data_IF_074292578967
#
_entry.id   IF_074292578967
#
_cell.length_a   1.000
_cell.length_b   1.000
_cell.length_c   1.000
_cell.angle_alpha   90.00
_cell.angle_beta   90.00
_cell.angle_gamma   90.00
#
_symmetry.space_group_name_H-M   'P 1'
#
loop_
_entity.id
_entity.type
_entity.pdbx_description
1 polymer ?
#
# COMPACT_ATOMS: atom_id res chain seq x y z
N UNK A 1 -8.67 45.56 -4.57
CA UNK A 1 -8.65 44.21 -3.67
C UNK A 1 -8.11 42.98 -4.95
N UNK A 2 -8.44 42.44 -5.97
CA UNK A 2 -8.31 41.60 -6.68
C UNK A 2 -6.86 41.79 -7.59
N UNK A 3 -6.41 42.83 -8.03
CA UNK A 3 -5.29 43.26 -8.25
C UNK A 3 -3.94 43.03 -7.38
N UNK A 4 -4.40 43.15 -5.99
CA UNK A 4 -3.11 43.08 -5.12
C UNK A 4 -3.14 41.64 -4.79
N UNK A 5 -3.84 40.97 -4.86
CA UNK A 5 -4.23 39.69 -4.47
C UNK A 5 -3.54 38.92 -5.67
N UNK A 6 -3.99 39.34 -7.17
CA UNK A 6 -3.44 38.66 -8.36
C UNK A 6 -2.11 38.83 -7.80
N UNK A 7 -1.21 40.48 -8.06
CA UNK A 7 0.38 40.08 -7.54
C UNK A 7 1.03 39.52 -6.65
N UNK A 8 0.60 39.28 -5.60
CA UNK A 8 0.90 38.42 -4.56
C UNK A 8 0.73 37.15 -5.31
N UNK A 9 -0.06 36.31 -5.42
CA UNK A 9 -0.33 34.81 -6.32
C UNK A 9 1.22 34.81 -7.37
N UNK A 10 1.15 35.54 -8.08
CA UNK A 10 2.24 35.36 -8.78
C UNK A 10 3.62 35.81 -8.55
N UNK A 11 3.70 36.22 -7.39
CA UNK A 11 4.91 36.28 -6.46
C UNK A 11 5.38 34.98 -6.21
N UNK A 12 4.14 34.58 -5.43
CA UNK A 12 4.24 33.32 -4.92
C UNK A 12 4.95 32.36 -5.68
N UNK A 13 4.22 32.53 -7.13
CA UNK A 13 4.32 31.22 -8.03
C UNK A 13 5.42 31.12 -8.80
N UNK A 14 5.99 32.65 -8.92
CA UNK A 14 7.59 32.84 -9.71
C UNK A 14 8.65 32.41 -8.45
N UNK A 15 8.66 32.62 -7.20
CA UNK A 15 9.44 32.01 -5.89
C UNK A 15 9.00 30.50 -6.16
N UNK A 16 8.12 30.17 -6.18
CA UNK A 16 7.76 28.61 -5.98
C UNK A 16 8.52 27.94 -7.50
N UNK A 17 8.44 28.52 -8.35
CA UNK A 17 9.03 28.10 -9.88
C UNK A 17 10.23 28.06 -9.83
N UNK A 18 11.27 29.25 -8.84
CA UNK A 18 13.09 29.20 -8.84
C UNK A 18 13.41 28.35 -7.42
N UNK A 19 12.41 27.95 -6.77
CA UNK A 19 12.45 27.03 -6.04
C UNK A 19 12.53 25.37 -6.87
N UNK A 20 11.49 24.97 -7.50
CA UNK A 20 11.79 24.02 -8.27
C UNK A 20 13.10 24.22 -9.39
N UNK A 21 13.16 25.32 -9.79
CA UNK A 21 14.29 25.53 -11.19
C UNK A 21 15.71 25.06 -10.35
N UNK A 22 15.78 25.20 -9.13
CA UNK A 22 17.07 24.89 -8.30
C UNK A 22 17.11 23.55 -7.99
N UNK A 23 16.20 22.94 -7.50
CA UNK A 23 16.07 21.26 -6.92
C UNK A 23 16.29 20.57 -8.01
N UNK A 24 15.58 20.72 -9.60
CA UNK A 24 15.89 19.98 -10.47
C UNK A 24 17.17 19.79 -10.78
N UNK A 25 18.29 21.58 -10.60
CA UNK A 25 19.33 21.52 -11.41
C UNK A 25 20.29 20.51 -10.11
N UNK A 26 20.10 20.58 -8.88
CA UNK A 26 20.11 19.62 -7.81
C UNK A 26 20.37 18.02 -8.10
N UNK A 27 19.29 17.87 -8.54
CA UNK A 27 18.66 16.57 -9.19
C UNK A 27 19.43 15.86 -10.05
N UNK A 28 19.37 17.09 -11.22
CA UNK A 28 20.01 16.61 -12.62
C UNK A 28 21.84 16.47 -12.25
N UNK A 29 22.50 17.21 -11.15
CA UNK A 29 23.66 17.28 -10.80
C UNK A 29 24.01 16.23 -10.29
N UNK A 30 23.26 15.57 -9.51
CA UNK A 30 23.84 14.27 -8.60
C UNK A 30 23.08 12.54 -9.20
N UNK A 31 22.50 12.79 -10.48
CA UNK A 31 21.79 11.43 -11.21
C UNK A 31 22.88 11.11 -12.48
N UNK A 32 23.07 9.81 -12.26
CA UNK A 32 24.42 9.18 -13.04
C UNK A 32 23.84 9.04 -14.62
N UNK A 33 22.38 8.61 -14.71
CA UNK A 33 21.65 8.14 -15.73
C UNK A 33 21.70 9.89 -16.54
N UNK A 34 22.02 9.34 -17.80
CA UNK A 34 21.84 10.75 -19.15
C UNK A 34 20.24 10.88 -19.26
N UNK A 35 19.60 9.58 -19.27
CA UNK A 35 18.15 9.99 -20.02
C UNK A 35 17.56 10.22 -18.69
N UNK A 36 17.44 10.34 -17.84
CA UNK A 36 16.83 11.18 -16.39
C UNK A 36 17.16 12.31 -16.37
N UNK A 37 18.50 12.70 -16.40
CA UNK A 37 18.93 13.87 -16.40
C UNK A 37 18.38 14.50 -17.46
N UNK A 38 18.21 14.23 -18.49
CA UNK A 38 17.63 15.12 -19.96
C UNK A 38 15.94 14.95 -19.74
N UNK A 39 15.41 13.98 -19.47
CA UNK A 39 13.55 14.10 -19.22
C UNK A 39 13.54 15.18 -18.06
N UNK A 40 13.80 15.12 -16.67
CA UNK A 40 13.53 16.09 -15.87
C UNK A 40 13.89 17.46 -16.05
N UNK A 41 14.80 17.78 -16.81
CA UNK A 41 15.11 18.95 -17.68
C UNK A 41 14.23 19.26 -18.30
N UNK A 42 13.90 18.41 -19.17
CA UNK A 42 12.34 18.73 -20.10
C UNK A 42 11.29 19.06 -19.42
N UNK A 43 10.98 18.20 -18.86
CA UNK A 43 9.64 18.13 -18.06
C UNK A 43 9.88 19.43 -17.99
N UNK A 44 10.98 19.91 -16.25
CA UNK A 44 10.97 21.35 -15.90
C UNK A 44 11.01 22.40 -16.43
N UNK A 45 11.58 22.38 -17.78
CA UNK A 45 11.43 23.30 -19.06
C UNK A 45 9.66 23.90 -19.38
N UNK A 46 9.24 22.89 -19.50
CA UNK A 46 7.89 22.23 -19.89
C UNK A 46 6.83 23.08 -18.40
N UNK A 47 7.08 22.78 -17.70
CA UNK A 47 6.42 23.11 -16.54
C UNK A 47 6.74 24.75 -16.60
N UNK A 48 7.67 25.38 -16.50
CA UNK A 48 8.13 26.64 -16.37
C UNK A 48 7.32 27.76 -17.11
N UNK A 49 7.34 26.63 -18.75
CA UNK A 49 6.82 27.95 -19.74
C UNK A 49 5.44 27.42 -19.94
N UNK A 50 4.84 26.60 -19.29
CA UNK A 50 3.48 26.94 -19.25
C UNK A 50 3.08 27.68 -18.15
N UNK A 51 3.90 27.89 -17.07
CA UNK A 51 3.08 28.36 -15.94
C UNK A 51 3.51 30.25 -16.21
N UNK A 52 4.85 30.34 -16.75
CA UNK A 52 4.92 31.80 -17.75
C UNK A 52 3.45 32.28 -18.41
N UNK A 53 2.65 31.24 -19.10
CA UNK A 53 1.67 30.96 -19.74
C UNK A 53 0.27 31.59 -19.28
N UNK A 54 0.37 30.78 -18.02
CA UNK A 54 -0.59 31.10 -16.82
C UNK A 54 -0.25 32.84 -16.37
N UNK A 55 0.40 32.71 -16.06
CA UNK A 55 1.05 34.36 -15.42
C UNK A 55 0.42 35.36 -16.04
N UNK A 56 1.49 35.51 -17.50
CA UNK A 56 0.75 36.29 -18.35
C UNK A 56 -1.01 36.49 -18.82
N UNK A 57 -1.62 35.25 -19.09
CA UNK A 57 -2.98 35.18 -18.97
C UNK A 57 -3.96 36.00 -18.05
N UNK A 58 -3.35 35.22 -16.71
CA UNK A 58 -3.91 36.10 -15.47
C UNK A 58 -4.42 37.26 -15.13
N UNK A 59 -2.82 37.81 -16.09
CA UNK A 59 -2.91 39.21 -15.63
C UNK A 59 -3.26 40.03 -16.86
N UNK A 60 -3.64 39.10 -17.78
CA UNK A 60 -4.69 39.53 -18.79
C UNK A 60 -6.34 39.94 -18.70
N UNK A 61 -6.71 38.87 -17.81
CA UNK A 61 -7.61 38.59 -16.95
C UNK A 61 -8.07 39.29 -16.01
N UNK A 62 -7.39 40.21 -15.32
CA UNK A 62 -7.59 41.33 -14.33
C UNK A 62 -8.53 42.35 -14.49
N UNK A 63 -7.72 42.76 -16.49
CA UNK A 63 -8.55 43.69 -16.82
C UNK A 63 -10.33 43.47 -17.31
N UNK A 64 -10.71 41.98 -17.40
CA UNK A 64 -11.67 41.61 -17.80
C UNK A 64 -12.15 40.77 -17.34
N UNK A 65 -12.68 40.77 -15.99
CA UNK A 65 -13.04 40.09 -14.74
C UNK A 65 -14.07 38.64 -15.30
N UNK A 66 -15.18 39.16 -16.46
CA UNK A 66 -16.39 38.32 -16.46
C UNK A 66 -16.66 38.02 -18.06
N UNK A 67 -15.45 37.69 -18.75
CA UNK A 67 -15.05 37.16 -19.57
C UNK A 67 -15.18 35.78 -19.53
N UNK A 68 -16.18 35.04 -19.91
CA UNK A 68 -16.07 33.46 -20.30
C UNK A 68 -15.44 32.98 -20.30
N UNK A 69 -14.69 33.17 -21.67
CA UNK A 69 -14.14 33.16 -22.65
C UNK A 69 -12.08 32.95 -22.22
N UNK A 70 -12.07 33.97 -21.35
CA UNK A 70 -10.45 34.37 -21.04
C UNK A 70 -10.88 33.11 -19.67
N UNK A 71 -12.16 33.06 -18.36
CA UNK A 71 -11.92 32.10 -17.44
C UNK A 71 -12.01 30.73 -18.17
N UNK A 72 -12.34 30.16 -18.87
CA UNK A 72 -12.15 28.84 -19.49
C UNK A 72 -10.78 28.79 -20.00
N UNK A 73 -9.99 29.43 -20.89
CA UNK A 73 -8.88 29.85 -21.09
C UNK A 73 -8.28 29.48 -19.97
N UNK A 74 -8.20 30.25 -19.27
CA UNK A 74 -7.42 30.03 -17.35
C UNK A 74 -7.32 28.84 -17.40
N UNK A 75 -8.60 28.71 -16.68
CA UNK A 75 -8.65 27.19 -16.49
C UNK A 75 -7.89 25.61 -17.35
N UNK A 76 -8.31 26.10 -18.57
CA UNK A 76 -7.30 24.99 -19.33
C UNK A 76 -6.01 24.93 -19.04
N UNK A 77 -5.13 26.75 -19.21
CA UNK A 77 -3.97 26.52 -19.17
C UNK A 77 -3.59 25.86 -17.44
N UNK A 78 -4.14 26.30 -16.62
CA UNK A 78 -4.04 25.58 -15.30
C UNK A 78 -4.02 24.35 -15.22
N UNK A 79 -5.18 23.65 -16.29
CA UNK A 79 -5.42 21.98 -16.45
C UNK A 79 -3.90 21.56 -17.01
N UNK A 80 -3.20 22.18 -17.51
CA UNK A 80 -1.77 21.88 -18.69
C UNK A 80 -0.97 21.72 -17.71
N UNK A 81 -0.38 22.94 -16.63
CA UNK A 81 0.22 23.29 -15.77
C UNK A 81 0.51 22.02 -14.76
N UNK A 82 -1.00 21.34 -14.43
CA UNK A 82 -1.12 20.25 -13.40
C UNK A 82 -0.35 19.11 -14.05
N UNK A 83 -0.52 18.99 -15.64
CA UNK A 83 0.00 17.97 -16.35
C UNK A 83 1.14 17.96 -16.64
N UNK A 84 1.68 19.25 -16.63
CA UNK A 84 3.13 19.32 -16.78
C UNK A 84 3.86 18.78 -15.71
N UNK A 85 3.36 19.21 -14.52
CA UNK A 85 3.68 19.00 -13.48
C UNK A 85 3.57 17.58 -12.93
N UNK A 86 2.64 16.99 -13.21
CA UNK A 86 2.55 15.40 -12.78
C UNK A 86 3.71 14.79 -13.89
N UNK A 87 3.80 15.60 -14.90
CA UNK A 87 4.93 14.83 -15.80
C UNK A 87 6.25 15.03 -15.28
N UNK A 88 6.49 16.19 -14.83
CA UNK A 88 7.86 16.44 -14.24
C UNK A 88 8.02 15.55 -13.00
N UNK A 89 7.16 15.27 -11.98
CA UNK A 89 6.99 14.76 -11.01
C UNK A 89 7.29 13.08 -11.43
N UNK A 90 6.42 12.05 -12.45
CA UNK A 90 7.17 11.09 -13.00
C UNK A 90 8.11 11.11 -13.78
N UNK A 91 9.02 11.88 -13.69
CA UNK A 91 10.73 11.55 -14.56
C UNK A 91 11.35 11.68 -13.36
N UNK A 92 11.18 11.95 -11.79
CA UNK A 92 11.94 11.74 -11.05
C UNK A 92 12.49 10.73 -10.73
N UNK A 93 13.76 10.69 -10.34
CA UNK A 93 14.58 9.08 -10.39
C UNK A 93 13.92 8.25 -9.03
N UNK A 94 13.00 8.68 -8.21
CA UNK A 94 12.22 8.01 -7.81
C UNK A 94 11.45 7.00 -7.91
N UNK A 95 10.59 7.63 -8.26
CA UNK A 95 9.28 7.40 -9.25
C UNK A 95 9.41 6.49 -10.68
N UNK A 96 10.66 6.86 -11.03
CA UNK A 96 11.01 6.04 -12.45
C UNK A 96 11.08 4.56 -12.05
N UNK A 97 11.89 3.78 -10.64
CA UNK A 97 11.95 2.47 -10.30
C UNK A 97 10.82 1.92 -9.76
N UNK A 98 9.87 2.61 -9.20
CA UNK A 98 8.70 2.17 -9.09
C UNK A 98 7.33 2.13 -10.03
N UNK A 99 7.86 3.21 -11.22
CA UNK A 99 7.17 2.67 -12.42
C UNK A 99 7.43 1.49 -13.00
N UNK A 100 9.09 0.94 -13.36
CA UNK A 100 9.52 -0.13 -13.78
C UNK A 100 9.19 -1.37 -12.68
N UNK A 101 8.59 -1.05 -11.45
CA UNK A 101 8.06 -1.66 -11.05
C UNK A 101 6.84 -2.69 -11.03
N UNK A 102 5.90 -1.59 -10.69
CA UNK A 102 4.98 -1.61 -11.62
C UNK A 102 4.23 -2.58 -12.61
N UNK A 103 4.80 -1.62 -13.59
CA UNK A 103 5.22 -2.44 -15.08
C UNK A 103 5.69 -4.39 -14.94
N UNK A 104 6.71 -4.68 -14.25
CA UNK A 104 7.31 -5.67 -14.41
C UNK A 104 6.12 -6.62 -13.82
N UNK A 105 5.64 -6.37 -12.63
CA UNK A 105 4.45 -6.70 -11.76
C UNK A 105 3.44 -6.92 -12.14
N UNK A 106 3.05 -6.16 -13.32
CA UNK A 106 1.63 -6.28 -14.25
C UNK A 106 1.73 -7.04 -15.25
N UNK A 107 3.09 -6.96 -15.99
CA UNK A 107 3.36 -8.48 -16.67
C UNK A 107 3.25 -9.19 -16.34
N UNK A 108 3.26 -10.13 -15.35
CA UNK A 108 2.55 -11.06 -14.43
C UNK A 108 1.31 -11.77 -14.87
N UNK A 109 0.34 -11.05 -14.54
CA UNK A 109 -1.06 -11.28 -14.69
C UNK A 109 -1.22 -12.32 -16.17
N UNK A 110 -0.19 -11.88 -17.11
CA UNK A 110 -0.32 -12.63 -18.24
C UNK A 110 0.28 -14.28 -18.22
N UNK A 111 1.51 -14.22 -17.04
CA UNK A 111 1.58 -15.58 -16.47
C UNK A 111 0.91 -16.03 -15.94
N UNK A 112 -0.09 -15.40 -14.71
CA UNK A 112 -1.50 -16.27 -14.09
C UNK A 112 -2.59 -16.49 -15.54
N UNK A 113 -2.70 -15.87 -16.21
CA UNK A 113 -3.78 -15.71 -17.04
C UNK A 113 -3.25 -16.72 -18.23
N UNK A 114 -2.11 -17.11 -18.61
CA UNK A 114 -1.80 -18.28 -19.63
C UNK A 114 -2.34 -19.31 -19.67
N UNK A 115 -2.27 -20.11 -20.75
CA UNK A 115 -2.36 -21.99 -20.85
C UNK A 115 -2.00 -22.15 -19.85
N UNK A 116 -2.20 -22.62 -19.03
CA UNK A 116 -1.54 -23.85 -18.23
C UNK A 116 -0.78 -25.15 -19.02
N UNK A 117 0.04 -25.20 -18.93
CA UNK A 117 0.34 -26.41 -20.03
C UNK A 117 0.24 -27.73 -19.28
N UNK A 118 -0.68 -28.49 -19.79
CA UNK A 118 -1.11 -29.85 -18.98
C UNK A 118 -0.16 -30.53 -19.30
N UNK A 119 0.64 -30.56 -20.34
CA UNK A 119 1.71 -31.77 -20.78
C UNK A 119 3.41 -30.93 -20.78
N UNK A 120 3.51 -30.10 -20.13
CA UNK A 120 4.81 -29.72 -18.91
C UNK A 120 5.36 -31.16 -18.32
N UNK A 121 6.05 -31.84 -18.83
CA UNK A 121 6.03 -32.98 -18.44
C UNK A 121 6.40 -33.22 -16.34
N UNK A 122 5.69 -34.11 -16.05
CA UNK A 122 5.75 -34.55 -14.70
C UNK A 122 7.18 -34.92 -14.46
N UNK A 123 8.01 -33.83 -14.77
CA UNK A 123 9.83 -34.33 -13.85
C UNK A 123 9.75 -35.14 -12.71
N UNK A 124 10.17 -35.81 -12.31
CA UNK A 124 9.94 -36.33 -10.78
C UNK A 124 10.91 -34.92 -9.64
N UNK A 125 10.07 -34.07 -9.14
CA UNK A 125 10.63 -33.03 -8.33
C UNK A 125 9.97 -33.55 -7.28
N UNK A 126 10.92 -33.88 -6.63
CA UNK A 126 10.42 -33.80 -4.73
C UNK A 126 9.80 -32.88 -4.04
N UNK A 127 8.48 -33.24 -4.00
CA UNK A 127 7.70 -32.13 -3.93
C UNK A 127 7.38 -31.09 -2.63
N UNK A 128 8.30 -32.43 -1.51
CA UNK A 128 8.83 -31.43 -0.42
C UNK A 128 10.48 -30.24 -0.99
N UNK A 129 11.12 -30.81 -2.01
CA UNK A 129 11.89 -29.66 -2.29
C UNK A 129 11.04 -28.52 -2.92
N UNK A 130 9.99 -28.63 -3.24
CA UNK A 130 8.84 -27.88 -3.90
C UNK A 130 8.10 -26.82 -2.61
N UNK A 131 7.98 -27.37 -2.01
CA UNK A 131 7.52 -27.24 -0.86
C UNK A 131 8.46 -25.90 0.23
N UNK A 132 9.50 -26.21 0.09
CA UNK A 132 10.73 -25.50 0.88
C UNK A 132 10.88 -24.35 -0.09
N UNK A 133 11.33 -24.57 -1.46
CA UNK A 133 11.34 -23.43 -2.42
C UNK A 133 10.26 -22.86 -1.78
N UNK A 134 8.72 -23.18 -2.41
CA UNK A 134 8.29 -22.03 -2.19
C UNK A 134 7.64 -21.27 -0.49
N UNK A 135 8.51 -21.83 0.45
CA UNK A 135 8.04 -21.52 1.40
C UNK A 135 9.42 -20.39 1.94
N UNK A 136 10.36 -20.77 1.60
CA UNK A 136 11.46 -19.93 1.26
C UNK A 136 11.28 -18.31 0.09
N UNK A 137 10.79 -18.44 -0.98
CA UNK A 137 10.39 -17.45 -1.51
C UNK A 137 9.45 -16.73 -1.30
N UNK A 138 8.37 -17.30 -0.71
CA UNK A 138 7.40 -16.79 0.05
C UNK A 138 7.79 -15.19 1.49
N UNK A 139 9.13 -16.39 2.15
CA UNK A 139 9.56 -15.51 3.24
C UNK A 139 10.30 -14.31 2.93
N UNK A 140 10.86 -14.57 1.80
CA UNK A 140 12.01 -13.87 1.01
C UNK A 140 11.40 -12.57 0.09
N UNK A 141 9.97 -13.05 0.20
CA UNK A 141 8.98 -11.99 -0.26
C UNK A 141 7.95 -11.42 0.78
N UNK A 142 8.12 -11.68 1.66
CA UNK A 142 7.34 -10.93 3.01
C UNK A 142 8.70 -9.78 3.48
N UNK A 143 9.97 -10.31 3.17
CA UNK A 143 11.04 -9.72 3.73
C UNK A 143 11.16 -8.23 2.67
N UNK A 144 10.96 -8.58 1.52
CA UNK A 144 10.72 -7.30 0.68
C UNK A 144 10.05 -6.55 0.73
N UNK A 145 8.41 -7.00 0.91
CA UNK A 145 7.59 -6.40 1.53
C UNK A 145 7.88 -5.07 2.83
N UNK A 146 8.29 -6.20 3.45
CA UNK A 146 8.76 -5.34 4.68
C UNK A 146 9.79 -4.05 4.07
N UNK A 147 11.14 -4.79 3.67
CA UNK A 147 11.97 -3.70 3.16
C UNK A 147 11.40 -2.55 2.26
N UNK A 148 10.62 -2.61 1.44
CA UNK A 148 10.37 -1.83 0.29
C UNK A 148 9.15 -0.89 1.37
N UNK A 149 8.32 -0.91 2.32
CA UNK A 149 7.85 -0.32 3.60
C UNK A 149 9.14 0.98 4.00
N UNK A 150 10.26 -0.07 4.55
CA UNK A 150 11.28 0.65 5.38
C UNK A 150 11.74 2.06 3.98
N UNK A 151 12.09 1.41 3.12
CA UNK A 151 12.89 2.12 2.19
C UNK A 151 12.03 3.37 1.29
N UNK A 152 10.71 3.11 1.40
CA UNK A 152 9.63 4.07 0.63
C UNK A 152 9.92 5.28 2.10
N UNK A 153 10.11 4.98 3.68
CA UNK A 153 9.74 5.84 4.97
C UNK A 153 11.04 6.53 4.97
N UNK A 154 12.07 6.05 4.42
CA UNK A 154 13.34 6.69 4.75
C UNK A 154 13.65 8.09 3.94
N UNK A 155 12.69 7.78 2.34
CA UNK A 155 13.34 8.96 1.31
C UNK A 155 14.14 8.99 0.40
N UNK A 156 15.24 8.32 0.96
CA UNK A 156 16.50 8.09 0.21
C UNK A 156 16.12 7.31 -1.35
N UNK A 157 16.44 7.80 -2.19
CA UNK A 157 16.05 7.17 -3.94
C UNK A 157 16.99 6.33 -3.96
N UNK A 158 18.24 5.67 -3.34
CA UNK A 158 18.83 4.55 -3.07
C UNK A 158 18.85 3.53 -2.91
N UNK A 159 17.85 3.52 -1.69
CA UNK A 159 17.45 2.87 -0.88
C UNK A 159 15.65 2.18 -1.41
N UNK A 160 15.23 2.96 -1.78
CA UNK A 160 14.50 2.79 -2.55
C UNK A 160 14.40 1.95 -4.13
N UNK A 161 15.17 2.33 -4.57
CA UNK A 161 15.71 1.56 -6.17
C UNK A 161 16.54 0.30 -5.80
N UNK A 162 17.01 -0.06 -4.26
CA UNK A 162 17.12 -1.43 -3.87
C UNK A 162 16.30 -2.07 -3.38
N UNK A 163 15.37 -1.94 -2.93
CA UNK A 163 14.47 -2.55 -2.18
C UNK A 163 13.05 -2.56 -2.83
N UNK A 164 12.76 -1.82 -3.99
CA UNK A 164 11.84 -2.00 -5.00
C UNK A 164 12.21 -3.09 -6.49
N UNK A 165 13.58 -3.11 -6.73
CA UNK A 165 14.45 -3.93 -7.29
C UNK A 165 14.80 -5.32 -6.70
N UNK A 166 14.59 -5.53 -5.40
CA UNK A 166 14.36 -6.76 -4.54
C UNK A 166 13.16 -7.27 -4.42
N UNK A 167 12.09 -6.62 -4.15
CA UNK A 167 10.81 -6.91 -4.20
C UNK A 167 10.53 -7.53 -5.66
N UNK A 168 10.81 -6.89 -6.89
CA UNK A 168 10.25 -6.97 -8.32
C UNK A 168 10.82 -8.54 -8.30
N UNK A 169 12.24 -8.51 -7.96
CA UNK A 169 13.02 -10.02 -8.44
C UNK A 169 11.88 -11.29 -7.00
N UNK A 170 12.13 -10.95 -6.15
CA UNK A 170 11.10 -11.86 -5.04
C UNK A 170 9.66 -12.18 -5.59
N UNK A 171 9.38 -11.10 -5.78
CA UNK A 171 7.61 -11.21 -6.32
C UNK A 171 7.77 -12.24 -7.20
N UNK A 172 8.25 -12.35 -8.47
CA UNK A 172 9.12 -13.06 -9.50
C UNK A 172 9.34 -14.63 -9.40
N UNK A 173 10.10 -14.51 -9.04
CA UNK A 173 10.63 -15.88 -8.33
C UNK A 173 9.33 -16.29 -7.30
N UNK A 174 8.55 -15.95 -6.87
CA UNK A 174 7.55 -16.42 -5.91
C UNK A 174 6.47 -16.81 -6.76
N UNK A 175 6.07 -16.30 -8.00
CA UNK A 175 5.07 -16.45 -8.54
C UNK A 175 5.79 -17.40 -9.59
N UNK A 176 6.58 -17.27 -10.16
CA UNK A 176 7.46 -18.66 -10.80
C UNK A 176 6.68 -19.82 -10.15
N UNK A 177 7.42 -19.85 -9.08
CA UNK A 177 7.52 -21.61 -8.37
C UNK A 177 5.26 -21.29 -7.82
N UNK A 178 5.07 -20.55 -7.89
CA UNK A 178 3.92 -20.68 -7.56
C UNK A 178 2.88 -21.41 -8.72
N UNK A 179 3.00 -21.11 -9.81
CA UNK A 179 3.01 -21.31 -11.26
C UNK A 179 3.18 -23.11 -11.83
N UNK A 180 4.54 -23.06 -11.33
CA UNK A 180 4.96 -24.16 -11.59
C UNK A 180 4.52 -25.42 -10.36
N UNK A 181 3.99 -25.25 -8.85
CA UNK A 181 3.44 -25.80 -8.18
C UNK A 181 1.42 -26.28 -8.82
N UNK A 182 1.13 -25.03 -9.11
CA UNK A 182 -0.13 -24.93 -9.73
C UNK A 182 -0.06 -25.94 -11.07
N UNK A 183 0.72 -26.39 -11.75
CA UNK A 183 0.62 -26.97 -12.72
C UNK A 183 1.02 -28.65 -12.15
N UNK A 184 1.29 -28.62 -11.45
CA UNK A 184 1.56 -29.76 -10.65
C UNK A 184 0.64 -30.48 -9.36
N UNK A 185 -0.61 -29.47 -9.78
CA UNK A 185 -2.41 -29.74 -8.76
C UNK A 185 -3.05 -30.93 -9.63
N UNK A 186 -3.21 -32.06 -9.36
CA UNK A 186 -4.31 -32.94 -10.09
C UNK A 186 -5.49 -32.89 -10.24
N UNK A 187 -5.99 -32.05 -9.22
CA UNK A 187 -7.50 -31.66 -9.64
C UNK A 187 -7.72 -29.99 -9.54
N UNK A 188 -9.00 -30.05 -11.06
CA UNK A 188 -8.59 -28.87 -11.84
C UNK A 188 -9.39 -27.46 -10.69
N UNK A 189 -9.91 -28.35 -9.55
CA UNK A 189 -10.35 -27.54 -8.88
C UNK A 189 -9.49 -26.61 -7.46
N UNK A 190 -8.76 -27.48 -6.87
CA UNK A 190 -7.68 -27.03 -6.44
C UNK A 190 -6.64 -25.98 -6.94
N UNK A 191 -6.24 -26.53 -8.36
CA UNK A 191 -5.34 -25.79 -8.92
C UNK A 191 -5.99 -24.38 -9.20
N UNK A 192 -7.23 -24.20 -9.64
CA UNK A 192 -7.98 -23.05 -9.81
C UNK A 192 -8.09 -22.09 -8.81
N UNK A 193 -8.12 -22.81 -7.17
CA UNK A 193 -8.15 -22.33 -6.06
C UNK A 193 -6.80 -21.47 -5.59
N UNK A 194 -5.90 -22.58 -6.18
CA UNK A 194 -4.05 -21.62 -5.98
C UNK A 194 -4.08 -20.97 -6.97
N UNK A 195 -4.25 -20.67 -8.34
CA UNK A 195 -4.18 -19.50 -9.67
C UNK A 195 -4.73 -18.48 -9.20
N UNK A 196 -6.12 -18.46 -8.06
CA UNK A 196 -6.54 -17.34 -7.42
C UNK A 196 -5.87 -16.78 -6.05
N UNK A 197 -5.78 -17.52 -5.50
CA UNK A 197 -4.75 -17.07 -4.33
C UNK A 197 -3.52 -16.05 -5.18
N UNK A 198 -2.61 -16.87 -5.91
CA UNK A 198 -1.74 -16.47 -6.94
C UNK A 198 -2.25 -14.52 -7.27
N UNK A 199 -2.99 -14.64 -7.89
CA UNK A 199 -4.04 -13.63 -8.45
C UNK A 199 -3.98 -12.43 -7.36
N UNK A 200 -4.22 -13.08 -6.09
CA UNK A 200 -4.85 -11.87 -5.29
C UNK A 200 -3.27 -11.15 -4.59
N UNK A 201 -2.39 -12.33 -4.48
CA UNK A 201 -1.06 -12.10 -4.47
C UNK A 201 -0.42 -10.52 -5.17
N UNK A 202 -0.66 -10.81 -6.70
CA UNK A 202 -0.53 -9.93 -7.26
C UNK A 202 -1.11 -8.60 -7.23
N UNK A 203 -2.14 -8.72 -7.54
CA UNK A 203 -3.16 -7.85 -7.36
C UNK A 203 -2.97 -6.72 -6.06
N UNK A 204 -2.76 -7.44 -4.81
CA UNK A 204 -2.12 -6.71 -3.43
C UNK A 204 -0.80 -6.14 -3.71
N UNK A 205 0.22 -6.50 -4.20
CA UNK A 205 1.28 -6.04 -4.77
C UNK A 205 1.56 -5.15 -5.39
N UNK A 206 0.54 -4.78 -6.29
CA UNK A 206 0.19 -4.02 -7.37
C UNK A 206 -0.08 -2.64 -6.27
N UNK A 207 -1.24 -2.76 -5.56
CA UNK A 207 -1.82 -1.88 -4.66
C UNK A 207 -0.53 -1.54 -3.92
N UNK A 208 0.37 -1.86 -3.70
CA UNK A 208 1.58 -1.67 -2.31
C UNK A 208 1.97 -0.72 -3.46
N UNK A 209 2.79 -1.09 -4.84
CA UNK A 209 4.17 -0.18 -5.16
C UNK A 209 2.90 0.77 -5.63
N UNK A 210 1.57 0.62 -6.16
CA UNK A 210 1.07 2.36 -6.01
C UNK A 210 0.84 3.34 -5.09
N UNK A 211 0.68 2.34 -3.81
CA UNK A 211 0.40 3.37 -2.38
C UNK A 211 2.19 3.98 -2.19
N UNK A 212 3.34 3.07 -2.36
CA UNK A 212 4.51 3.03 -2.43
C UNK A 212 4.66 4.65 -3.20
N UNK A 213 4.80 4.76 -4.75
CA UNK A 213 4.38 5.62 -5.34
C UNK A 213 3.63 6.90 -5.00
N UNK A 214 2.65 7.35 -4.70
CA UNK A 214 1.68 7.84 -4.19
C UNK A 214 2.35 8.96 -3.04
N UNK A 215 3.61 8.10 -1.92
CA UNK A 215 3.99 8.47 -0.86
C UNK A 215 5.02 9.02 -0.88
N UNK A 216 6.27 8.33 -2.23
CA UNK A 216 7.28 8.84 -2.62
C UNK A 216 7.47 10.40 -3.36
N UNK A 217 6.00 10.79 -3.59
CA UNK A 217 6.14 11.69 -4.01
C UNK A 217 6.12 12.95 -2.66
N UNK A 218 5.49 12.66 -1.82
CA UNK A 218 4.60 13.68 -0.96
C UNK A 218 6.42 14.19 0.10
N UNK A 219 6.34 15.46 0.07
CA UNK A 219 7.99 16.01 0.63
C UNK A 219 7.59 15.15 2.52
N UNK A 220 8.85 14.32 2.65
CA UNK A 220 8.96 14.08 3.92
C UNK A 220 8.34 14.95 5.40
N UNK A 221 8.13 15.76 5.21
CA UNK A 221 7.72 17.02 6.43
C UNK A 221 6.24 16.73 6.07
N UNK A 222 5.64 16.13 5.21
CA UNK A 222 4.02 16.08 4.92
C UNK A 222 3.90 14.77 4.93
N UNK A 223 4.70 13.58 5.16
CA UNK A 223 4.09 12.29 5.15
C UNK A 223 3.56 11.95 6.24
N UNK A 224 2.22 12.04 6.16
CA UNK A 224 1.10 12.04 7.61
C UNK A 224 1.71 10.58 7.92
N UNK A 225 1.28 10.41 9.46
CA UNK A 225 1.12 9.08 9.96
C UNK A 225 0.32 8.14 9.13
N UNK A 226 -1.20 8.38 8.72
CA UNK A 226 -2.00 7.84 7.48
C UNK A 226 -1.10 7.38 6.68
N UNK A 227 -0.77 7.83 5.77
CA UNK A 227 0.07 7.13 4.71
C UNK A 227 0.96 6.35 4.48
N UNK A 228 1.71 6.38 6.27
CA UNK A 228 2.25 5.53 6.30
C UNK A 228 1.90 4.41 6.55
N UNK A 229 0.44 4.77 7.63
CA UNK A 229 -0.37 3.53 7.97
C UNK A 229 -0.70 2.85 6.60
N UNK A 230 -1.41 3.47 5.92
CA UNK A 230 -2.05 3.10 4.77
C UNK A 230 -0.99 2.01 3.82
N UNK A 231 0.15 2.54 3.97
CA UNK A 231 1.25 1.60 3.34
C UNK A 231 1.42 0.12 3.93
N UNK A 232 1.65 0.25 5.25
CA UNK A 232 1.81 -0.71 6.27
C UNK A 232 0.47 -1.77 5.83
N UNK A 233 -0.62 -1.21 5.91
CA UNK A 233 -1.96 -1.99 5.82
C UNK A 233 -1.46 -3.03 4.69
N UNK A 234 -1.25 -1.80 3.42
CA UNK A 234 -0.94 -2.46 1.94
C UNK A 234 -0.14 -3.62 1.92
N UNK A 235 1.06 -3.81 2.93
CA UNK A 235 1.74 -4.87 3.22
C UNK A 235 1.57 -5.76 3.85
N UNK A 236 0.49 -5.48 5.05
CA UNK A 236 -0.09 -6.37 5.56
C UNK A 236 -0.91 -7.67 4.66
N UNK A 237 -1.62 -6.52 3.92
CA UNK A 237 -2.51 -7.95 2.91
C UNK A 237 -1.68 -8.43 2.06
N UNK A 238 -0.37 -7.81 1.20
CA UNK A 238 0.31 -9.03 0.87
C UNK A 238 0.46 -9.99 1.87
N UNK A 239 0.97 -9.87 2.71
CA UNK A 239 2.15 -10.79 3.44
C UNK A 239 0.66 -12.00 3.56
N UNK A 240 -0.51 -11.13 4.25
CA UNK A 240 -1.80 -12.12 4.37
C UNK A 240 -2.09 -12.98 2.91
N UNK A 241 -1.94 -12.65 1.81
CA UNK A 241 -2.32 -13.25 0.69
C UNK A 241 -1.04 -14.04 0.13
N UNK A 242 0.53 -13.58 0.63
CA UNK A 242 1.10 -14.96 0.59
C UNK A 242 1.04 -16.03 1.62
N UNK A 243 0.81 -15.73 2.77
CA UNK A 243 0.66 -16.72 3.97
C UNK A 243 -1.15 -18.03 3.42
N UNK A 244 -1.66 -17.36 2.48
CA UNK A 244 -2.91 -17.62 2.52
C UNK A 244 -2.50 -18.79 0.90
N UNK A 245 -1.39 -18.03 0.11
CA UNK A 245 -1.12 -19.12 -0.83
C UNK A 245 -0.21 -20.80 -0.53
N UNK A 246 0.18 -19.79 0.79
CA UNK A 246 1.23 -21.27 1.52
C UNK A 246 0.22 -22.06 2.17
N UNK A 247 -0.73 -21.68 2.92
CA UNK A 247 -1.71 -22.21 3.38
C UNK A 247 -2.73 -23.28 2.57
N UNK A 248 -3.34 -22.90 1.48
CA UNK A 248 -3.80 -23.67 0.34
C UNK A 248 -3.16 -24.34 -0.30
N UNK A 249 -1.70 -24.22 -0.52
CA UNK A 249 -0.52 -25.59 -0.95
C UNK A 249 -0.34 -26.47 0.09
N UNK A 250 -0.12 -26.47 1.37
CA UNK A 250 -0.41 -27.27 2.10
C UNK A 250 -1.44 -28.09 2.45
N UNK A 251 -2.84 -27.45 2.50
CA UNK A 251 -4.11 -27.79 2.89
C UNK A 251 -4.62 -29.06 1.61
N UNK A 252 -3.69 -28.53 0.33
CA UNK A 252 -4.15 -29.18 -0.76
C UNK A 252 -3.31 -30.42 -0.84
N UNK A 253 -2.25 -30.47 0.03
CA UNK A 253 -1.59 -31.76 0.25
C UNK A 253 -1.90 -32.26 1.66
N UNK A 254 -2.61 -31.72 2.52
CA UNK A 254 -3.02 -32.18 3.64
C UNK A 254 -4.59 -33.08 3.65
N UNK A 255 -4.54 -34.78 3.02
CA UNK A 255 -5.22 -35.38 3.14
C UNK A 255 -5.38 -35.64 4.49
N UNK A 256 -5.08 -35.58 5.69
CA UNK A 256 -5.13 -35.77 7.16
C UNK A 256 -5.76 -34.46 7.85
N UNK A 257 -6.93 -34.50 8.60
CA UNK A 257 -7.25 -33.78 9.74
C UNK A 257 -5.95 -33.18 10.20
N UNK A 258 -4.83 -33.65 10.77
CA UNK A 258 -4.08 -33.42 11.59
C UNK A 258 -3.03 -32.18 10.64
N UNK A 259 -2.76 -31.98 9.55
CA UNK A 259 -2.24 -31.35 9.23
C UNK A 259 -2.84 -29.94 8.78
N UNK A 260 -4.31 -29.68 9.09
CA UNK A 260 -4.86 -28.72 8.77
C UNK A 260 -4.72 -27.61 10.39
N UNK A 261 -4.68 -28.14 11.33
CA UNK A 261 -4.92 -27.92 12.93
C UNK A 261 -3.23 -26.89 12.95
N UNK A 262 -1.92 -27.75 12.20
CA UNK A 262 -0.40 -27.22 12.25
C UNK A 262 -1.15 -26.34 11.68
N UNK A 263 -1.32 -25.98 10.59
CA UNK A 263 -1.09 -24.92 9.98
C UNK A 263 -1.85 -23.63 9.93
N UNK A 264 -2.82 -24.40 10.79
CA UNK A 264 -3.81 -22.72 11.28
C UNK A 264 -2.68 -22.27 12.58
N UNK A 265 -2.40 -23.18 13.57
CA UNK A 265 -1.08 -23.09 14.04
C UNK A 265 0.30 -21.46 14.12
N UNK A 266 0.67 -22.16 12.65
CA UNK A 266 1.79 -21.88 12.25
C UNK A 266 1.09 -19.95 11.43
N UNK A 267 0.03 -20.04 11.15
CA UNK A 267 -0.39 -18.78 10.64
C UNK A 267 -0.87 -17.88 12.36
N UNK A 268 -1.36 -18.29 13.03
CA UNK A 268 -1.75 -17.75 14.31
C UNK A 268 -0.77 -16.65 14.70
N UNK A 269 0.62 -17.61 14.58
CA UNK A 269 1.78 -17.57 15.13
C UNK A 269 2.47 -16.18 14.59
N UNK A 270 2.19 -15.91 12.69
CA UNK A 270 2.49 -15.03 11.77
C UNK A 270 1.79 -13.62 12.33
N UNK A 271 0.18 -14.07 12.59
CA UNK A 271 -0.19 -12.62 12.69
C UNK A 271 0.19 -11.86 14.14
N UNK A 272 0.60 -13.14 15.25
CA UNK A 272 1.11 -12.45 16.36
C UNK A 272 2.27 -11.47 16.21
N UNK A 273 3.51 -12.43 15.81
CA UNK A 273 4.72 -11.67 15.75
C UNK A 273 4.11 -10.37 14.79
N UNK A 274 3.60 -10.24 13.72
CA UNK A 274 3.58 -9.04 12.99
C UNK A 274 2.61 -7.84 14.24
N UNK A 275 1.52 -8.21 15.16
CA UNK A 275 1.35 -7.75 15.84
C UNK A 275 2.07 -7.30 16.79
N UNK A 276 3.27 -8.05 17.42
CA UNK A 276 4.41 -7.63 18.22
C UNK A 276 5.12 -6.35 17.35
N UNK A 277 5.82 -6.48 16.01
CA UNK A 277 6.35 -5.62 15.66
C UNK A 277 5.96 -4.28 15.98
N UNK A 278 4.39 -4.16 15.40
CA UNK A 278 3.19 -3.25 16.02
C UNK A 278 3.31 -2.57 17.49
N UNK A 279 3.36 -3.01 18.53
CA UNK A 279 2.89 -3.22 19.75
C UNK A 279 4.84 -2.34 19.70
N UNK A 280 5.76 -2.58 19.03
CA UNK A 280 7.05 -1.99 19.80
C UNK A 280 7.25 -0.20 18.82
N UNK A 281 5.89 -0.25 18.06
CA UNK A 281 5.90 1.31 17.77
C UNK A 281 5.01 1.85 18.15
N UNK A 282 4.14 1.63 18.74
CA UNK A 282 3.01 2.32 19.86
C UNK A 282 3.25 3.75 20.34
N UNK A 283 4.56 4.11 20.52
CA UNK A 283 4.78 5.12 21.45
C UNK A 283 4.48 6.55 20.01
N UNK A 284 4.68 6.21 18.94
CA UNK A 284 4.90 7.00 17.70
C UNK A 284 3.28 7.51 17.09
N UNK A 285 2.38 6.25 17.27
CA UNK A 285 1.34 6.81 16.72
C UNK A 285 -0.37 5.99 17.17
N UNK A 286 -1.15 6.62 17.24
CA UNK A 286 -2.50 6.00 17.44
C UNK A 286 -3.16 5.17 16.78
N UNK A 287 -3.08 3.99 17.12
CA UNK A 287 -3.94 2.58 16.35
C UNK A 287 -5.43 2.76 15.67
N UNK A 288 -6.43 3.69 16.98
CA UNK A 288 -7.46 3.51 16.49
C UNK A 288 -8.04 5.14 16.96
N UNK A 289 -9.08 4.92 16.81
CA UNK A 289 -9.52 6.99 17.56
C UNK A 289 -10.50 6.69 18.93
N UNK A 290 -10.64 5.37 19.49
CA UNK A 290 -10.47 5.33 20.61
C UNK A 290 -10.31 6.04 22.38
N UNK A 291 -10.75 6.62 23.28
CA UNK A 291 -10.99 6.89 24.23
C UNK A 291 -10.35 6.11 25.25
N UNK A 292 -9.40 6.62 26.43
CA UNK A 292 -9.12 5.77 27.37
C UNK A 292 -9.39 4.75 27.61
N UNK A 293 -11.05 5.29 27.56
CA UNK A 293 -11.62 4.41 28.58
C UNK A 293 -12.81 3.67 27.75
N UNK A 294 -13.10 3.50 26.36
CA UNK A 294 -13.43 2.70 25.33
C UNK A 294 -11.97 1.87 24.99
N UNK A 295 -10.80 2.07 24.98
CA UNK A 295 -9.59 1.15 25.03
C UNK A 295 -9.57 0.05 26.02
N UNK A 296 -10.17 0.46 27.33
CA UNK A 296 -10.10 -0.88 28.58
C UNK A 296 -11.35 -1.12 28.38
N UNK A 297 -12.50 -0.94 28.18
CA UNK A 297 -13.59 -2.14 27.63
C UNK A 297 -13.04 -2.70 26.56
N UNK A 298 -12.42 -2.38 25.43
CA UNK A 298 -11.91 -3.46 24.75
C UNK A 298 -10.91 -4.34 24.90
N UNK A 299 -10.03 -3.90 25.86
CA UNK A 299 -9.46 -4.71 26.33
C UNK A 299 -9.78 -5.86 27.53
N UNK A 300 -10.66 -5.65 28.18
CA UNK A 300 -11.72 -6.82 29.21
C UNK A 300 -12.41 -7.07 28.00
N UNK A 301 -12.73 -7.22 27.15
CA UNK A 301 -13.98 -7.30 26.41
C UNK A 301 -12.69 -9.08 25.16
N UNK A 302 -11.96 -8.08 24.60
CA UNK A 302 -11.31 -8.98 24.36
C UNK A 302 -10.29 -10.25 25.38
N UNK A 303 -9.84 -9.76 26.24
CA UNK A 303 -9.43 -10.76 27.00
C UNK A 303 -10.09 -11.69 27.62
N UNK A 304 -11.61 -11.32 27.77
CA UNK A 304 -12.64 -12.63 27.96
C UNK A 304 -12.95 -13.61 26.74
N UNK A 305 -12.68 -13.07 25.51
CA UNK A 305 -13.23 -13.89 24.24
C UNK A 305 -11.36 -14.69 24.58
N UNK A 306 -10.35 -14.20 24.48
CA UNK A 306 -9.14 -14.96 24.41
C UNK A 306 -9.67 -16.01 25.51
N UNK A 307 -9.71 -16.09 26.73
CA UNK A 307 -10.20 -16.61 27.90
C UNK A 307 -11.06 -18.13 27.58
N UNK A 308 -12.30 -17.48 26.61
CA UNK A 308 -12.90 -18.04 25.87
C UNK A 308 -12.57 -19.39 25.50
N UNK A 309 -12.07 -18.49 24.11
CA UNK A 309 -10.94 -19.26 23.10
C UNK A 309 -10.25 -20.43 23.73
N UNK A 310 -9.27 -20.09 24.27
CA UNK A 310 -8.13 -20.95 25.11
C UNK A 310 -8.64 -22.36 25.46
N UNK A 311 -9.96 -22.17 26.50
CA UNK A 311 -11.02 -23.32 26.45
C UNK A 311 -11.72 -24.02 25.57
N UNK A 312 -11.56 -23.57 24.69
CA UNK A 312 -12.02 -24.21 23.33
C UNK A 312 -11.16 -24.58 23.25
N UNK A 313 -9.85 -24.23 22.64
CA UNK A 313 -8.50 -24.88 22.12
C UNK A 313 -8.37 -26.56 23.11
N UNK A 314 -8.47 -25.99 24.38
CA UNK A 314 -7.99 -26.77 25.67
C UNK A 314 -9.35 -28.52 25.41
N UNK A 315 -10.91 -27.72 24.94
CA UNK A 315 -12.04 -28.94 25.07
C UNK A 315 -11.30 -29.54 23.73
N UNK A 316 -11.12 -28.98 22.91
CA UNK A 316 -11.36 -29.29 21.29
C UNK A 316 -9.96 -30.65 20.97
N UNK A 317 -8.74 -29.94 22.21
CA UNK A 317 -7.73 -30.81 21.60
C UNK A 317 -7.81 -32.47 22.56
N UNK A 318 -8.88 -32.36 23.64
CA UNK A 318 -9.14 -33.23 24.65
C UNK A 318 -10.45 -34.32 23.67
N UNK A 319 -10.77 -33.65 22.98
CA UNK A 319 -11.78 -34.65 21.76
C UNK A 319 -11.42 -34.76 20.74
N UNK A 320 -10.35 -34.50 20.39
CA UNK A 320 -9.75 -34.77 18.71
C UNK A 320 -10.60 -33.99 17.57
N UNK A 321 -11.03 -32.85 17.88
CA UNK A 321 -12.28 -32.68 17.08
C UNK A 321 -11.20 -31.53 16.57
N UNK A 322 -10.50 -32.11 15.38
CA UNK A 322 -9.75 -30.66 14.52
C UNK A 322 -10.44 -29.58 13.33
N UNK A 323 -11.31 -29.97 13.45
CA UNK A 323 -11.93 -28.20 12.96
C UNK A 323 -12.58 -27.14 14.08
N UNK A 324 -12.59 -27.74 15.05
CA UNK A 324 -13.31 -26.88 16.41
C UNK A 324 -11.97 -26.61 17.26
N UNK A 325 -10.75 -26.98 17.60
CA UNK A 325 -9.12 -26.62 17.43
C UNK A 325 -8.77 -25.67 16.94
N UNK A 326 -9.15 -25.60 14.94
CA UNK A 326 -8.75 -24.75 14.19
C UNK A 326 -9.37 -23.33 14.40
N UNK A 327 -10.90 -23.62 14.45
CA UNK A 327 -11.54 -22.28 14.86
C UNK A 327 -11.04 -21.78 16.33
N UNK A 328 -10.95 -22.42 17.19
CA UNK A 328 -10.64 -22.05 18.50
C UNK A 328 -9.02 -20.89 18.23
N UNK A 329 -8.16 -21.72 17.69
CA UNK A 329 -6.82 -21.16 17.49
C UNK A 329 -7.36 -19.43 16.29
N UNK A 330 -8.00 -19.75 15.86
CA UNK A 330 -7.97 -18.50 14.88
C UNK A 330 -8.49 -17.30 15.32
N UNK A 331 -9.33 -17.60 16.28
CA UNK A 331 -10.59 -16.81 17.12
C UNK A 331 -9.16 -16.09 18.72
N UNK A 332 -8.59 -17.18 19.05
CA UNK A 332 -7.88 -17.17 19.98
C UNK A 332 -6.91 -15.66 19.24
N UNK A 333 -6.28 -16.21 18.29
CA UNK A 333 -5.25 -15.22 17.34
C UNK A 333 -5.97 -13.78 17.07
N UNK A 334 -7.27 -14.08 16.91
CA UNK A 334 -7.78 -12.58 16.77
C UNK A 334 -7.96 -11.83 17.94
N UNK A 335 -8.29 -12.52 19.01
CA UNK A 335 -8.74 -11.45 19.76
C UNK A 335 -7.51 -11.21 20.97
N UNK A 336 -5.93 -12.10 20.23
CA UNK A 336 -4.51 -11.33 20.88
C UNK A 336 -4.64 -10.39 19.69
N UNK A 337 -4.76 -10.38 18.41
CA UNK A 337 -4.23 -8.78 17.63
C UNK A 337 -5.29 -7.72 17.92
N UNK A 338 -6.27 -7.90 18.36
CA UNK A 338 -7.17 -6.96 18.54
C UNK A 338 -6.83 -6.29 20.22
N UNK A 339 -6.72 -7.29 21.42
CA UNK A 339 -5.90 -6.70 22.26
C UNK A 339 -4.85 -6.44 22.34
N UNK A 340 -3.51 -6.48 21.27
CA UNK A 340 -2.86 -5.83 20.91
C UNK A 340 -2.65 -4.36 20.44
N UNK A 341 -3.38 -4.01 19.64
CA UNK A 341 -4.36 -2.62 19.06
C UNK A 341 -5.28 -1.88 19.85
N UNK A 342 -5.36 -2.57 21.20
CA UNK A 342 -6.63 -2.09 22.14
C UNK A 342 -5.59 -1.00 23.01
N UNK A 343 -4.33 -2.02 23.33
CA UNK A 343 -3.12 -2.13 24.78
C UNK A 343 -2.53 -0.73 23.80
N UNK A 344 -2.04 -1.23 22.99
CA UNK A 344 -1.45 0.38 21.80
C UNK A 344 -1.67 1.11 22.12
N UNK A 345 -3.12 1.70 21.49
CA UNK A 345 -3.86 2.83 21.69
C UNK A 345 -3.60 3.50 23.50
N UNK A 346 -3.97 2.49 24.32
CA UNK A 346 -4.05 2.85 25.81
C UNK A 346 -2.72 3.43 26.23
N UNK A 347 -1.64 2.40 25.62
CA UNK A 347 -0.02 2.93 25.94
C UNK A 347 0.14 4.57 24.68
N UNK A 348 -0.33 4.40 24.09
CA UNK A 348 -0.32 5.85 23.30
C UNK A 348 -0.69 7.39 24.01
N UNK A 349 -1.96 7.18 24.35
CA UNK A 349 -2.73 7.84 25.18
C UNK A 349 -2.19 8.12 26.65
N UNK A 350 -1.56 7.18 27.06
CA UNK A 350 -1.03 7.79 28.31
C UNK A 350 0.20 8.32 27.78
N UNK A 351 1.36 8.13 27.17
CA UNK A 351 2.38 8.90 26.38
C UNK A 351 2.23 10.22 26.10
N UNK A 352 0.78 10.47 25.80
CA UNK A 352 0.44 11.73 25.78
C UNK A 352 0.24 12.86 26.83
N UNK A 353 -0.05 11.92 28.06
CA UNK A 353 -0.74 12.42 29.07
C UNK A 353 0.73 12.77 29.85
N UNK A 354 1.56 12.33 29.55
CA UNK A 354 3.18 13.03 30.42
C UNK A 354 3.37 14.14 30.37
N UNK A 355 3.84 14.96 31.46
CA UNK A 355 4.24 16.82 31.48
C UNK A 355 5.52 17.04 30.70
N UNK A 356 5.81 16.26 30.13
CA UNK A 356 6.93 16.41 29.09
C UNK A 356 6.96 16.25 27.68
N UNK A 357 5.84 15.64 27.26
CA UNK A 357 5.04 15.31 25.94
C UNK A 357 4.45 16.04 25.27
N UNK A 358 5.20 16.74 24.04
CA UNK A 358 4.78 18.29 23.60
C UNK A 358 3.27 17.17 22.35
N UNK A 359 2.12 17.60 22.57
CA UNK A 359 1.22 17.14 22.30
C UNK A 359 1.19 18.05 20.23
N UNK A 360 1.11 16.65 19.70
CA UNK A 360 1.66 17.05 17.66
C UNK A 360 0.55 17.72 18.05
N UNK A 361 0.56 19.06 16.94
CA UNK A 361 -0.69 19.88 16.33
C UNK A 361 -1.06 19.03 15.65
N UNK A 362 -2.05 18.88 15.57
CA UNK A 362 -3.15 18.17 14.73
C UNK A 362 -3.83 19.05 13.74
N UNK A 363 -3.04 18.54 12.28
CA UNK A 363 -3.34 19.22 11.74
C UNK A 363 -4.98 19.87 11.16
N UNK A 364 -4.52 21.41 10.72
CA UNK A 364 -5.83 22.33 10.79
C UNK A 364 -6.99 22.15 10.06
N UNK A 365 -6.40 20.67 9.19
CA UNK A 365 -7.39 20.05 8.05
C UNK A 365 -7.35 18.45 7.88
N UNK A 366 -8.07 18.01 8.07
CA UNK A 366 -8.22 16.14 8.51
C UNK A 366 -8.07 15.44 6.53
N UNK A 367 -6.81 16.03 6.40
CA UNK A 367 -6.51 15.87 4.90
C UNK A 367 -6.92 14.11 3.86
N UNK A 368 -6.87 12.96 4.77
CA UNK A 368 -7.90 11.48 4.32
C UNK A 368 -9.34 11.77 4.37
N UNK A 369 -9.84 12.75 5.31
CA UNK A 369 -11.41 12.92 5.13
C UNK A 369 -11.60 13.98 3.82
N UNK A 370 -10.78 14.71 3.16
CA UNK A 370 -11.21 15.12 2.29
C UNK A 370 -10.23 14.44 1.01
N UNK A 371 -9.27 13.45 1.00
CA UNK A 371 -9.40 12.74 0.06
C UNK A 371 -10.50 11.39 -0.01
N UNK A 372 -10.93 11.02 0.73
CA UNK A 372 -11.89 10.45 0.96
C UNK A 372 -12.86 10.99 0.40
N UNK A 373 -13.53 12.12 0.96
CA UNK A 373 -14.63 12.80 0.80
C UNK A 373 -14.89 12.95 -1.23
N UNK A 374 -13.69 13.73 -2.09
CA UNK A 374 -13.59 13.97 -3.01
C UNK A 374 -13.94 12.53 -3.93
N UNK A 375 -13.25 11.30 -3.47
CA UNK A 375 -13.96 9.89 -4.18
C UNK A 375 -14.66 9.43 -4.05
N UNK A 376 -15.35 9.78 -3.05
CA UNK A 376 -16.63 9.40 -2.83
C UNK A 376 -17.69 10.49 -4.06
N UNK A 377 -17.81 11.67 -3.99
CA UNK A 377 -17.80 12.74 -4.90
C UNK A 377 -17.91 12.32 -6.44
N UNK A 378 -16.79 11.93 -6.78
CA UNK A 378 -16.09 11.37 -7.79
C UNK A 378 -16.89 10.29 -8.74
N UNK A 379 -16.95 9.06 -7.49
CA UNK A 379 -18.23 8.08 -7.84
C UNK A 379 -18.85 8.39 -7.95
N UNK A 380 -19.63 8.95 -7.23
CA UNK A 380 -21.19 9.51 -7.46
C UNK A 380 -21.36 10.44 -8.42
N UNK A 381 -20.60 11.13 -8.92
CA UNK A 381 -20.34 11.63 -9.90
C UNK A 381 -20.55 10.61 -11.65
N UNK A 382 -19.74 9.65 -11.35
CA UNK A 382 -19.54 8.76 -12.47
C UNK A 382 -20.48 7.94 -12.23
N UNK A 383 -21.29 7.55 -11.43
CA UNK A 383 -22.43 6.95 -11.16
C UNK A 383 -23.75 7.70 -12.10
N UNK A 384 -23.67 9.08 -11.77
CA UNK A 384 -25.08 9.95 -11.88
C UNK A 384 -24.70 10.42 -14.01
N UNK A 385 -23.13 9.97 -14.34
CA UNK A 385 -22.98 10.05 -15.41
C UNK A 385 -23.32 8.81 -16.50
N UNK A 386 -23.19 7.44 -15.50
CA UNK A 386 -23.75 6.71 -16.03
C UNK A 386 -25.20 6.36 -16.20
N UNK A 387 -25.70 6.37 -17.53
CA UNK A 387 -27.32 6.87 -17.61
C UNK A 387 -28.17 5.95 -17.27
N UNK A 388 -28.21 4.69 -16.71
CA UNK A 388 -29.08 3.65 -16.52
C UNK A 388 -28.84 3.39 -14.77
N UNK A 389 -29.19 4.16 -13.79
CA UNK A 389 -29.20 4.33 -12.85
C UNK A 389 -30.97 4.66 -12.45
N UNK A 390 -31.49 3.09 -12.29
CA UNK A 390 -32.95 2.95 -12.02
C UNK A 390 -33.59 3.67 -10.75
N UNK A 391 -33.97 5.08 -10.69
CA UNK A 391 -34.78 5.85 -10.12
C UNK A 391 -35.99 4.59 -9.54
N UNK A 392 -35.33 3.92 -8.82
CA UNK A 392 -36.38 3.45 -7.56
C UNK A 392 -36.42 4.78 -6.98
N UNK A 393 -37.73 5.04 -6.89
CA UNK A 393 -38.96 6.00 -5.89
C UNK A 393 -38.99 5.18 -4.67
#
# INVERSE_FOLDING_TARGET
NDEKTVESCTREILQTLRKLTNSTRGIAATSDDHQTRESIIERSHEVLERSTHLVREAKKAIHTPNDLEIQNKLAEIAREVSSALNACISSMPSQRYLDDAIKQVSEYVYVLGGPLDKNKVQTTINLETKQNEITNTAANLNQATTDLVIGTRSGLTQDLAKTTTHFTRAFGEFINNGVELANHQPDDEKRTNFIVSLKNVHTSSNQLLEKAKSISVEPTATITNENNQQLTNAARVVTDNINHVITVYVTSKATSEASIGRLECDNAIREMETSKTFLQQCALQPSNKYTYYEALDHVIDNSKRLGEAMTHIASASKNTNHQLFSQAVQDASKAVCSLAESSAQASYLIGISEATSTKGSSAIVDQPLFTRSVTIIRHACADLSNTNLDRKE
#
